data_IF_060983425637
#
_entry.id   IF_060983425637
#
_cell.length_a   1.000
_cell.length_b   1.000
_cell.length_c   1.000
_cell.angle_alpha   90.00
_cell.angle_beta   90.00
_cell.angle_gamma   90.00
#
_symmetry.space_group_name_H-M   'P 1'
#
loop_
_entity.id
_entity.type
_entity.pdbx_description
1 polymer ?
#
# COMPACT_ATOMS: atom_id res chain seq x y z
N UNK A 1 -4.20 -12.72 -9.99
CA UNK A 1 -3.38 -11.50 -10.52
C UNK A 1 -3.97 -10.39 -9.30
N UNK A 2 -3.64 -9.18 -8.84
CA UNK A 2 -3.57 -8.56 -8.00
C UNK A 2 -4.07 -7.32 -9.43
N UNK A 3 -5.36 -6.73 -9.21
CA UNK A 3 -5.67 -5.85 -10.15
C UNK A 3 -5.79 -4.50 -9.83
N UNK A 4 -4.72 -3.31 -9.79
CA UNK A 4 -4.44 -2.35 -9.21
C UNK A 4 -5.19 -1.21 -10.04
N UNK A 5 -6.32 -0.56 -9.33
CA UNK A 5 -7.44 0.45 -10.33
C UNK A 5 -6.55 1.78 -10.22
N UNK A 6 -6.42 2.17 -11.36
CA UNK A 6 -5.84 3.32 -11.58
C UNK A 6 -6.66 4.40 -12.26
N UNK A 7 -7.16 5.36 -11.85
CA UNK A 7 -8.14 6.45 -12.04
C UNK A 7 -7.27 8.16 -12.14
N UNK A 8 -7.30 8.77 -13.63
CA UNK A 8 -6.78 9.40 -13.98
C UNK A 8 -7.80 10.63 -13.56
N UNK A 9 -7.20 11.95 -13.20
CA UNK A 9 -8.26 12.99 -12.68
C UNK A 9 -7.61 14.83 -13.40
N UNK A 10 -7.79 14.55 -14.44
CA UNK A 10 -7.21 15.53 -15.78
C UNK A 10 -5.54 15.28 -15.70
N UNK A 11 -5.03 16.58 -16.14
CA UNK A 11 -3.65 16.12 -16.05
C UNK A 11 -2.23 16.23 -14.89
N UNK A 12 -3.11 16.66 -13.74
CA UNK A 12 -2.27 16.69 -12.68
C UNK A 12 -2.80 15.88 -11.58
N UNK A 13 -3.69 15.43 -11.96
CA UNK A 13 -4.36 14.15 -10.80
C UNK A 13 -4.22 12.94 -10.92
N UNK A 14 -4.29 11.82 -10.17
CA UNK A 14 -4.55 10.72 -10.27
C UNK A 14 -4.66 9.83 -8.93
N UNK A 15 -5.00 9.11 -8.68
CA UNK A 15 -5.48 7.89 -7.71
C UNK A 15 -5.63 6.36 -8.31
N UNK A 16 -4.81 5.68 -7.55
CA UNK A 16 -4.74 4.63 -7.20
C UNK A 16 -4.93 3.62 -5.74
N UNK A 17 -5.89 2.55 -6.38
CA UNK A 17 -6.59 1.67 -4.91
C UNK A 17 -5.73 0.66 -5.83
N UNK A 18 -5.22 -0.43 -4.80
CA UNK A 18 -4.75 -2.14 -4.98
C UNK A 18 -4.92 -2.19 -3.85
N UNK A 19 -4.53 -3.56 -3.94
CA UNK A 19 -4.32 -5.02 -2.36
C UNK A 19 -2.55 -4.67 -2.41
N UNK A 20 -2.27 -4.53 -1.27
CA UNK A 20 -0.26 -4.76 -1.18
C UNK A 20 -1.19 -5.94 -0.47
N UNK A 21 0.30 -7.10 -0.99
CA UNK A 21 0.32 -8.07 -0.02
C UNK A 21 1.84 -7.92 0.13
N UNK A 22 2.14 -7.98 1.59
CA UNK A 22 3.66 -8.21 2.37
C UNK A 22 3.96 -9.57 2.93
N UNK A 23 4.94 -10.26 2.29
CA UNK A 23 5.21 -11.16 2.70
C UNK A 23 6.69 -11.02 3.74
N UNK A 24 6.50 -11.76 5.02
CA UNK A 24 7.98 -11.22 6.06
C UNK A 24 7.98 -12.68 6.82
N UNK A 25 9.05 -12.73 7.11
CA UNK A 25 9.42 -13.73 8.29
C UNK A 25 8.93 -12.78 9.53
N UNK A 26 8.19 -13.89 10.35
CA UNK A 26 8.20 -13.12 12.14
C UNK A 26 9.31 -13.98 12.79
N UNK A 27 8.96 -13.33 14.41
CA UNK A 27 9.99 -13.86 15.03
C UNK A 27 10.39 -14.74 15.18
N UNK A 28 9.33 -15.97 15.34
CA UNK A 28 9.76 -17.36 14.94
C UNK A 28 10.39 -17.72 14.09
N UNK A 29 10.73 -16.88 13.11
CA UNK A 29 11.35 -17.30 11.77
C UNK A 29 10.17 -18.02 10.77
N UNK A 30 8.94 -17.97 11.24
CA UNK A 30 7.59 -18.39 10.18
C UNK A 30 7.40 -17.37 9.01
N UNK A 31 7.20 -17.98 7.87
CA UNK A 31 6.86 -16.94 6.86
C UNK A 31 5.18 -16.55 7.01
N UNK A 32 5.22 -15.66 6.97
CA UNK A 32 3.84 -14.88 7.06
C UNK A 32 3.50 -13.94 5.54
N UNK A 33 2.15 -13.82 5.67
CA UNK A 33 2.28 -13.05 4.38
C UNK A 33 0.89 -12.30 5.30
N UNK A 34 0.37 -10.54 4.86
CA UNK A 34 -0.45 -9.30 5.57
C UNK A 34 -0.94 -9.06 3.82
N UNK A 35 -2.16 -9.01 3.96
CA UNK A 35 -2.76 -8.53 3.25
C UNK A 35 -3.51 -7.08 3.63
N UNK A 36 -3.61 -6.05 3.36
CA UNK A 36 -4.12 -4.53 3.05
C UNK A 36 -4.61 -4.16 1.93
N UNK A 37 -5.97 -3.26 2.10
CA UNK A 37 -6.14 -2.46 0.84
C UNK A 37 -5.81 -1.13 1.11
N UNK A 38 -5.13 -0.77 -0.01
CA UNK A 38 -4.34 0.64 -0.13
C UNK A 38 -4.53 1.49 -1.16
N UNK A 39 -5.45 3.23 -0.66
CA UNK A 39 -5.42 3.92 -1.83
C UNK A 39 -4.56 5.41 -1.91
N UNK A 40 -4.43 5.19 -2.73
CA UNK A 40 -3.14 6.89 -2.88
C UNK A 40 -3.36 7.82 -3.92
N UNK A 41 -3.37 9.02 -3.44
CA UNK A 41 -3.79 10.05 -4.49
C UNK A 41 -2.73 10.85 -4.86
N UNK A 42 -2.31 11.06 -5.89
CA UNK A 42 -1.36 11.94 -6.50
C UNK A 42 -1.48 13.52 -6.90
N UNK A 43 -0.65 14.11 -6.84
CA UNK A 43 -0.61 15.48 -7.88
C UNK A 43 0.62 15.20 -8.28
N UNK A 44 0.58 15.64 -9.74
CA UNK A 44 1.54 16.51 -10.60
C UNK A 44 1.90 17.91 -9.75
N UNK A 45 2.96 17.91 -8.89
CA UNK A 45 3.47 19.45 -8.75
C UNK A 45 4.79 19.64 -9.44
N UNK A 46 5.05 20.93 -10.19
CA UNK A 46 6.46 21.31 -10.92
C UNK A 46 6.55 19.95 -11.72
N UNK A 47 5.94 19.55 -12.45
CA UNK A 47 6.03 18.42 -13.53
C UNK A 47 6.55 17.23 -12.74
N UNK A 48 6.44 17.12 -11.69
CA UNK A 48 6.70 15.41 -10.62
C UNK A 48 5.45 15.01 -9.98
N UNK A 49 5.24 13.83 -9.79
CA UNK A 49 4.17 13.66 -9.45
C UNK A 49 4.61 13.27 -7.99
N UNK A 50 3.29 13.68 -6.93
CA UNK A 50 3.64 13.25 -5.64
C UNK A 50 2.66 13.02 -4.89
N UNK A 51 2.74 11.70 -4.11
CA UNK A 51 2.03 11.22 -2.89
C UNK A 51 1.29 12.07 -2.18
N UNK A 52 0.23 12.97 -2.19
CA UNK A 52 -0.87 13.58 -1.26
C UNK A 52 -1.20 13.37 -0.40
N UNK A 53 -1.71 12.29 0.01
CA UNK A 53 -3.02 11.28 0.50
C UNK A 53 -2.52 10.12 0.33
N UNK A 54 -2.76 9.04 1.20
CA UNK A 54 -2.46 7.94 1.46
C UNK A 54 -3.68 7.26 2.47
N UNK A 55 -4.39 6.10 2.05
CA UNK A 55 -4.96 5.43 3.22
C UNK A 55 -4.71 4.10 3.20
N UNK A 56 -4.85 3.39 3.97
CA UNK A 56 -4.83 2.28 4.47
C UNK A 56 -5.61 1.31 5.28
N UNK A 57 -6.19 0.16 4.69
CA UNK A 57 -6.99 -0.26 5.44
C UNK A 57 -6.97 -1.70 5.76
N UNK A 58 -6.93 -2.62 6.58
CA UNK A 58 -6.55 -4.28 6.69
C UNK A 58 -6.79 -5.09 8.40
N UNK A 59 -6.73 -5.96 8.34
CA UNK A 59 -7.32 -6.63 9.54
C UNK A 59 -6.38 -6.03 10.44
N UNK A 60 -6.85 -5.45 11.80
CA UNK A 60 -5.87 -5.44 13.13
C UNK A 60 -4.70 -5.91 13.11
N UNK A 61 -3.17 -5.17 13.04
CA UNK A 61 -2.43 -5.75 13.22
C UNK A 61 -2.53 -6.93 14.61
N UNK A 62 -2.47 -8.16 14.16
CA UNK A 62 -2.08 -9.33 15.09
C UNK A 62 -0.59 -9.10 15.79
N UNK A 63 -0.97 -8.82 17.34
CA UNK A 63 0.48 -8.29 17.61
C UNK A 63 2.14 -8.73 17.74
N UNK A 64 1.35 -10.30 17.39
CA UNK A 64 2.27 -11.15 16.92
C UNK A 64 3.19 -11.33 15.87
N UNK A 65 2.64 -10.82 14.89
CA UNK A 65 3.07 -10.50 13.06
C UNK A 65 4.06 -9.01 12.89
N UNK A 66 4.48 -8.78 13.49
CA UNK A 66 5.42 -7.94 13.97
C UNK A 66 7.15 -8.42 12.78
N UNK A 67 6.96 -7.56 11.68
CA UNK A 67 8.34 -8.03 11.06
C UNK A 67 9.27 -8.46 11.16
N UNK A 68 10.15 -8.69 10.99
CA UNK A 68 11.56 -8.62 11.46
C UNK A 68 12.13 -7.67 10.91
N UNK A 69 13.11 -6.36 11.10
CA UNK A 69 13.47 -5.74 10.44
C UNK A 69 15.29 -5.72 10.61
N UNK A 70 15.56 -5.89 9.43
CA UNK A 70 17.14 -6.45 9.08
C UNK A 70 17.57 -4.58 8.95
#
# INVERSE_FOLDING_TARGET
MLNPNVHVMGEEGACIAYVRLTQFMDRNGEARTRQTQESRVWQKKAGRWVCVHVHRSGPPGSSSSTPVEF
#
